data_IF_198963353695
#
_entry.id   IF_198963353695
#
_cell.length_a   1.000
_cell.length_b   1.000
_cell.length_c   1.000
_cell.angle_alpha   90.00
_cell.angle_beta   90.00
_cell.angle_gamma   90.00
#
_symmetry.space_group_name_H-M   'P 1'
#
loop_
_entity.id
_entity.type
_entity.pdbx_description
1 polymer ?
#
# COMPACT_ATOMS: atom_id res chain seq x y z
N UNK A 1 -18.83 -14.04 20.82
CA UNK A 1 -17.99 -13.65 19.53
C UNK A 1 -16.85 -12.89 19.71
N UNK A 2 -15.73 -13.51 20.39
CA UNK A 2 -14.24 -13.22 20.23
C UNK A 2 -13.69 -12.03 19.64
N UNK A 3 -13.56 -10.98 20.02
CA UNK A 3 -13.86 -9.34 20.05
C UNK A 3 -11.92 -9.30 19.26
N UNK A 4 -11.74 -9.57 18.13
CA UNK A 4 -10.71 -8.83 17.41
C UNK A 4 -10.99 -7.24 17.25
N UNK A 5 -9.86 -7.34 18.58
CA UNK A 5 -9.86 -5.31 19.00
C UNK A 5 -9.06 -4.83 17.45
N UNK A 6 -8.70 -5.61 16.71
CA UNK A 6 -7.55 -4.91 15.76
C UNK A 6 -7.06 -5.68 14.65
N UNK A 7 -7.19 -5.34 13.33
CA UNK A 7 -7.49 -5.68 11.92
C UNK A 7 -5.82 -6.94 12.16
N UNK A 8 -5.54 -6.49 13.08
CA UNK A 8 -3.47 -7.83 12.69
C UNK A 8 -3.69 -8.57 13.68
N UNK A 9 -5.28 -8.82 14.46
CA UNK A 9 -5.78 -9.91 15.31
C UNK A 9 -6.20 -10.58 14.44
N UNK A 10 -6.47 -10.67 13.43
CA UNK A 10 -6.46 -11.94 12.44
C UNK A 10 -5.81 -12.43 12.02
N UNK A 11 -6.05 -14.33 11.87
CA UNK A 11 -4.39 -14.61 11.65
C UNK A 11 -4.51 -14.55 10.08
N UNK A 12 -5.71 -14.46 9.27
CA UNK A 12 -5.88 -14.73 7.99
C UNK A 12 -5.11 -13.41 7.39
N UNK A 13 -5.36 -11.94 8.02
CA UNK A 13 -4.64 -10.89 7.97
C UNK A 13 -3.32 -10.84 8.17
N UNK A 14 -2.68 -11.68 8.93
CA UNK A 14 -1.47 -11.94 9.81
C UNK A 14 -1.05 -12.68 8.51
N UNK A 15 -1.53 -13.88 7.86
CA UNK A 15 -0.66 -14.97 7.55
C UNK A 15 -0.85 -13.86 5.72
N UNK A 16 -1.81 -13.19 5.10
CA UNK A 16 -1.88 -12.60 4.03
C UNK A 16 -1.01 -11.03 3.74
N UNK A 17 -0.45 -10.53 4.86
CA UNK A 17 0.71 -9.79 5.51
C UNK A 17 2.12 -10.53 5.09
N UNK A 18 2.46 -11.70 6.23
CA UNK A 18 3.62 -12.22 6.56
C UNK A 18 4.37 -13.08 4.79
N UNK A 19 2.89 -13.25 4.11
CA UNK A 19 3.36 -13.79 3.08
C UNK A 19 4.15 -12.89 1.87
N UNK A 20 3.35 -11.47 1.87
CA UNK A 20 3.96 -10.71 1.03
C UNK A 20 5.16 -9.47 1.52
N UNK A 21 4.93 -9.95 2.71
CA UNK A 21 6.43 -9.52 3.62
C UNK A 21 7.14 -10.27 3.21
N UNK A 22 7.81 -11.57 3.56
CA UNK A 22 8.49 -12.95 3.14
C UNK A 22 9.15 -12.16 1.66
N UNK A 23 8.08 -12.44 0.65
CA UNK A 23 8.19 -12.29 -0.60
C UNK A 23 9.33 -11.07 -0.98
N UNK A 24 8.93 -9.91 -0.26
CA UNK A 24 9.51 -8.71 -0.29
C UNK A 24 10.62 -8.78 0.12
N UNK A 25 10.82 -9.27 1.36
CA UNK A 25 11.93 -9.02 1.69
C UNK A 25 13.11 -9.99 1.31
N UNK A 26 12.65 -11.25 0.50
CA UNK A 26 13.54 -12.03 0.01
C UNK A 26 13.97 -11.42 -1.39
N UNK A 27 13.19 -10.28 -2.01
CA UNK A 27 13.35 -9.83 -3.83
C UNK A 27 14.65 -8.98 -3.12
N UNK A 28 14.31 -8.28 -2.14
CA UNK A 28 15.17 -7.30 -1.03
C UNK A 28 16.64 -7.59 -1.09
N UNK A 29 16.70 -9.03 -0.53
CA UNK A 29 17.62 -9.84 -0.16
C UNK A 29 18.83 -10.00 -1.65
N UNK A 30 17.67 -10.45 -2.50
CA UNK A 30 18.31 -11.00 -3.95
C UNK A 30 18.68 -9.82 -4.65
N UNK A 31 18.06 -8.64 -4.42
CA UNK A 31 18.85 -7.47 -4.93
C UNK A 31 20.24 -6.89 -4.14
N UNK A 32 20.18 -7.27 -2.96
CA UNK A 32 21.30 -7.19 -2.26
C UNK A 32 22.88 -7.18 -2.14
N UNK A 33 22.63 -9.10 -3.12
CA UNK A 33 23.79 -10.14 -2.79
C UNK A 33 23.40 -10.23 -4.31
N UNK A 34 23.08 -9.69 -5.10
CA UNK A 34 22.80 -9.33 -6.86
C UNK A 34 23.89 -8.48 -7.01
N UNK A 35 24.56 -7.47 -5.76
CA UNK A 35 25.07 -6.00 -6.15
C UNK A 35 26.97 -6.94 -6.01
N UNK A 36 27.10 -7.51 -5.05
CA UNK A 36 28.31 -7.84 -4.64
C UNK A 36 28.78 -9.17 -5.83
N UNK A 37 27.75 -9.98 -5.96
CA UNK A 37 27.97 -10.76 -7.42
C UNK A 37 28.15 -10.19 -8.61
N UNK A 38 27.72 -9.29 -9.38
CA UNK A 38 27.71 -8.29 -10.58
C UNK A 38 29.28 -7.74 -9.96
N UNK A 39 29.70 -6.87 -9.18
CA UNK A 39 30.89 -6.57 -8.82
C UNK A 39 31.90 -7.37 -9.21
N UNK A 40 31.96 -8.51 -8.31
CA UNK A 40 32.74 -10.36 -8.59
C UNK A 40 32.40 -10.21 -10.45
N UNK A 41 31.86 -10.34 -10.95
CA UNK A 41 31.89 -10.45 -12.43
C UNK A 41 32.20 -9.43 -13.15
N UNK A 42 32.15 -8.04 -12.88
CA UNK A 42 32.52 -7.27 -13.48
C UNK A 42 34.45 -7.14 -12.94
N UNK A 43 35.05 -7.60 -12.09
CA UNK A 43 36.29 -7.64 -11.76
C UNK A 43 37.53 -8.81 -12.34
N UNK A 44 36.08 -9.91 -12.81
CA UNK A 44 36.76 -10.99 -13.78
C UNK A 44 36.66 -10.53 -15.11
N UNK A 45 36.28 -9.74 -15.53
CA UNK A 45 36.05 -9.47 -17.40
C UNK A 45 36.64 -8.80 -17.55
N UNK A 46 37.00 -8.76 -18.78
CA UNK A 46 37.80 -7.54 -19.30
C UNK A 46 37.68 -6.12 -19.38
N UNK A 47 37.99 -5.01 -19.44
CA UNK A 47 37.71 -3.34 -19.38
C UNK A 47 36.09 -3.31 -20.71
N UNK A 48 36.05 -4.07 -21.25
CA UNK A 48 35.15 -3.81 -22.49
C UNK A 48 33.67 -4.07 -22.06
N UNK A 49 33.93 -4.94 -21.30
CA UNK A 49 33.05 -5.80 -20.58
C UNK A 49 32.00 -4.69 -19.53
N UNK A 50 32.65 -3.59 -19.06
CA UNK A 50 32.22 -2.45 -18.03
C UNK A 50 30.99 -1.57 -19.03
N UNK A 51 31.26 -1.19 -20.56
CA UNK A 51 30.35 -0.52 -21.02
C UNK A 51 29.03 -1.51 -21.61
N UNK A 52 28.98 -2.80 -21.58
CA UNK A 52 27.74 -3.85 -21.27
C UNK A 52 27.48 -4.15 -19.83
N UNK A 53 27.84 -3.58 -19.14
CA UNK A 53 27.72 -4.08 -18.03
C UNK A 53 27.25 -2.84 -16.58
N UNK A 54 27.33 -1.90 -17.48
CA UNK A 54 26.66 -0.36 -16.97
C UNK A 54 25.20 -0.12 -16.92
N UNK A 55 24.68 -0.17 -18.10
CA UNK A 55 23.31 -0.41 -18.02
C UNK A 55 22.54 -1.42 -16.73
N UNK A 56 23.07 -2.67 -16.81
CA UNK A 56 22.84 -3.91 -15.64
C UNK A 56 22.50 -3.22 -14.72
N UNK A 57 23.86 -2.77 -14.21
CA UNK A 57 24.28 -1.72 -13.03
C UNK A 57 23.01 -0.82 -12.64
N UNK A 58 22.55 0.10 -13.69
CA UNK A 58 21.66 1.26 -13.06
C UNK A 58 19.95 0.27 -13.35
N UNK A 59 19.69 -0.45 -14.02
CA UNK A 59 18.56 -1.63 -13.79
C UNK A 59 18.65 -1.94 -12.12
N UNK A 60 20.03 -3.12 -11.54
CA UNK A 60 19.99 -3.25 -10.79
C UNK A 60 19.77 -2.22 -9.24
N UNK A 61 20.33 -0.49 -9.54
CA UNK A 61 20.27 0.35 -8.25
C UNK A 61 18.62 0.53 -8.63
N UNK A 62 18.41 0.64 -9.76
CA UNK A 62 16.81 1.25 -9.47
C UNK A 62 15.79 0.07 -9.26
N UNK A 63 16.10 -1.19 -9.72
CA UNK A 63 15.29 -2.19 -8.82
C UNK A 63 14.83 -2.59 -6.85
N UNK A 64 16.82 -2.41 -6.96
CA UNK A 64 17.55 -2.08 -5.43
C UNK A 64 16.19 -0.99 -4.46
N UNK A 65 16.27 0.54 -5.24
CA UNK A 65 15.68 1.24 -5.21
C UNK A 65 14.03 0.92 -4.63
N UNK A 66 13.21 0.49 -5.51
CA UNK A 66 12.13 0.05 -6.05
C UNK A 66 11.79 -0.98 -4.83
N UNK A 67 12.31 -1.59 -4.34
CA UNK A 67 12.25 -3.05 -3.34
C UNK A 67 11.98 -2.21 -1.69
N UNK A 68 13.16 -1.43 -1.58
CA UNK A 68 13.62 -0.71 -0.64
C UNK A 68 11.78 0.19 -0.28
N UNK A 69 11.25 1.01 -0.90
CA UNK A 69 9.89 1.63 -1.63
C UNK A 69 9.20 0.58 -1.05
N UNK A 70 8.58 -0.52 -1.45
CA UNK A 70 7.75 -1.76 -1.82
C UNK A 70 7.87 -2.05 0.00
N UNK A 71 9.44 -2.01 0.76
CA UNK A 71 9.48 -3.10 1.98
C UNK A 71 9.31 -2.04 3.22
N UNK A 72 8.87 -0.58 2.71
CA UNK A 72 8.50 0.29 3.50
C UNK A 72 6.86 0.25 3.22
N UNK A 73 6.73 0.04 1.95
CA UNK A 73 4.96 0.00 1.98
C UNK A 73 4.03 -0.69 2.54
N UNK A 74 4.78 -2.63 2.73
CA UNK A 74 4.49 -3.33 3.36
C UNK A 74 4.56 -3.07 4.95
N UNK A 75 5.29 -2.54 5.20
CA UNK A 75 5.89 -2.17 6.93
C UNK A 75 4.70 -1.13 7.18
N UNK A 76 4.63 0.05 6.49
CA UNK A 76 3.18 1.04 6.67
C UNK A 76 1.81 0.55 6.76
N UNK A 77 1.96 -0.62 5.49
CA UNK A 77 0.51 -1.46 6.04
C UNK A 77 0.52 -1.95 7.41
N UNK A 78 1.42 -2.84 8.05
CA UNK A 78 1.35 -3.08 9.19
C UNK A 78 1.06 -2.06 10.15
N UNK A 79 1.04 -0.73 10.34
CA UNK A 79 1.62 -0.12 11.54
C UNK A 79 -0.28 0.29 11.29
N UNK A 80 -0.92 0.42 10.29
CA UNK A 80 -2.23 0.61 9.98
C UNK A 80 -3.08 -0.28 10.22
N UNK A 81 -2.64 -1.23 10.28
CA UNK A 81 -3.66 -2.68 10.51
C UNK A 81 -3.68 -2.93 12.30
N UNK A 82 -2.22 -2.25 12.78
CA UNK A 82 -2.29 -2.53 14.08
C UNK A 82 -3.10 -1.45 15.03
N UNK A 83 -3.61 -0.37 14.20
CA UNK A 83 -4.23 0.69 15.29
C UNK A 83 -5.75 0.22 14.66
N UNK A 84 -5.98 -0.16 13.25
CA UNK A 84 -7.43 0.41 12.84
C UNK A 84 -8.11 -1.43 13.05
N UNK A 85 -9.47 -1.80 13.37
CA UNK A 85 -10.02 -2.65 13.04
C UNK A 85 -10.71 -3.22 11.69
N UNK A 86 -10.78 -3.88 11.43
CA UNK A 86 -11.43 -3.96 10.05
C UNK A 86 -12.79 -4.02 9.66
N UNK A 87 -13.60 -2.92 9.05
CA UNK A 87 -14.66 -2.73 8.63
C UNK A 87 -15.25 -3.20 7.41
N UNK A 88 -16.37 -4.16 6.64
CA UNK A 88 -16.63 -4.32 5.70
C UNK A 88 -17.76 -3.49 4.95
N UNK A 89 -17.35 -2.86 3.85
CA UNK A 89 -17.94 -1.94 3.49
C UNK A 89 -17.91 -2.64 1.67
N UNK A 90 -19.95 -3.07 1.76
CA UNK A 90 -20.85 -3.27 0.67
C UNK A 90 -20.55 -2.25 -0.53
N UNK A 91 -20.31 -2.43 -1.57
CA UNK A 91 -20.58 -1.78 -2.70
C UNK A 91 -19.65 -0.74 -2.19
N UNK A 92 -18.65 -0.57 -1.58
CA UNK A 92 -17.53 0.75 -1.54
C UNK A 92 -16.41 0.70 -2.73
N UNK A 93 -16.13 -0.16 -3.43
CA UNK A 93 -15.42 -0.48 -4.56
C UNK A 93 -16.07 0.29 -6.12
N UNK A 94 -15.94 1.52 -6.64
CA UNK A 94 -16.22 1.84 -7.61
C UNK A 94 -14.94 2.07 -9.04
N UNK A 95 -15.60 2.22 -10.58
CA UNK A 95 -14.37 2.88 -11.42
C UNK A 95 -14.45 4.12 -11.43
N UNK A 96 -13.53 5.08 -11.39
CA UNK A 96 -13.46 6.24 -11.51
C UNK A 96 -13.30 6.49 -13.24
N UNK A 97 -14.10 7.28 -13.56
CA UNK A 97 -13.88 8.30 -15.01
C UNK A 97 -12.63 8.19 -15.53
N UNK A 98 -11.40 8.02 -15.00
CA UNK A 98 -10.48 7.87 -15.28
C UNK A 98 -9.07 6.48 -15.20
N UNK A 99 -10.41 5.69 -15.06
CA UNK A 99 -9.70 4.34 -14.92
C UNK A 99 -9.19 3.43 -13.49
N UNK A 100 -9.19 4.55 -12.63
CA UNK A 100 -8.20 4.43 -11.49
C UNK A 100 -9.77 3.36 -10.35
N UNK A 101 -8.91 2.85 -9.93
CA UNK A 101 -10.12 2.32 -8.55
C UNK A 101 -10.54 3.19 -7.71
N UNK A 102 -11.53 3.84 -7.44
CA UNK A 102 -11.98 4.35 -6.39
C UNK A 102 -12.81 3.62 -4.98
N UNK A 103 -12.53 4.15 -4.12
CA UNK A 103 -13.06 3.52 -2.94
C UNK A 103 -14.19 4.70 -2.14
N UNK A 104 -15.30 4.45 -2.11
CA UNK A 104 -16.30 5.48 -1.45
C UNK A 104 -16.54 4.41 0.00
N UNK A 105 -16.22 5.41 1.09
CA UNK A 105 -15.96 4.71 2.37
C UNK A 105 -16.75 6.22 3.60
N UNK A 106 -17.97 5.59 4.22
CA UNK A 106 -18.73 6.42 4.73
C UNK A 106 -17.49 7.24 6.08
N UNK A 107 -17.39 9.10 6.39
CA UNK A 107 -17.10 9.38 7.24
C UNK A 107 -17.81 8.45 8.54
N UNK A 108 -16.45 8.24 9.41
CA UNK A 108 -16.77 7.93 10.70
C UNK A 108 -17.50 9.00 11.88
N UNK A 109 -16.96 10.59 11.65
CA UNK A 109 -18.04 11.36 11.72
C UNK A 109 -19.06 11.27 11.80
N UNK A 110 -18.91 11.45 10.46
CA UNK A 110 -20.16 11.64 9.70
C UNK A 110 -20.89 10.93 8.64
N UNK A 111 -21.74 9.73 8.85
CA UNK A 111 -22.11 8.67 8.37
C UNK A 111 -22.72 9.05 6.90
N UNK A 112 -23.47 10.61 6.79
CA UNK A 112 -24.25 10.69 6.04
C UNK A 112 -23.50 11.40 4.52
N UNK A 113 -21.85 11.53 4.86
CA UNK A 113 -21.03 11.93 3.51
C UNK A 113 -20.15 10.93 3.52
N UNK A 114 -20.45 10.50 1.75
CA UNK A 114 -18.79 9.58 1.83
C UNK A 114 -17.58 10.39 1.37
N UNK A 115 -16.75 9.80 1.83
CA UNK A 115 -15.23 9.82 1.08
C UNK A 115 -15.05 8.68 0.15
N UNK A 116 -14.61 9.60 -1.14
CA UNK A 116 -13.51 8.07 -2.17
C UNK A 116 -12.45 8.81 -1.89
N UNK A 117 -11.18 7.67 -1.67
CA UNK A 117 -10.15 7.84 -1.80
C UNK A 117 -10.02 6.78 -3.00
N UNK A 118 -8.97 7.18 -3.92
CA UNK A 118 -8.53 6.76 -5.27
C UNK A 118 -7.12 5.99 -4.79
N UNK A 119 -7.25 4.76 -5.68
CA UNK A 119 -5.80 4.17 -5.65
C UNK A 119 -5.58 3.49 -7.22
N UNK A 120 -4.30 3.87 -7.43
CA UNK A 120 -4.16 4.01 -8.97
C UNK A 120 -3.35 5.20 -9.36
N UNK A 121 -2.15 5.19 -9.80
CA UNK A 121 -1.63 6.41 -11.14
C UNK A 121 -2.14 5.56 -12.85
N UNK A 122 -2.43 6.51 -13.26
CA UNK A 122 -2.42 6.84 -14.80
C UNK A 122 -1.63 6.00 -15.43
N UNK A 123 -0.49 5.69 -15.12
CA UNK A 123 0.88 4.86 -15.57
C UNK A 123 0.84 3.57 -15.56
N UNK A 124 0.44 3.08 -14.96
CA UNK A 124 0.59 1.35 -14.55
C UNK A 124 -0.90 1.06 -14.02
N UNK A 125 -1.97 1.42 -13.72
CA UNK A 125 -3.08 0.68 -12.79
C UNK A 125 -3.70 0.19 -13.63
N UNK A 126 -4.17 -0.13 -14.85
CA UNK A 126 -5.16 -0.75 -15.89
C UNK A 126 -4.98 -2.52 -15.64
N UNK A 127 -3.95 -2.56 -15.03
CA UNK A 127 -3.36 -4.11 -15.04
C UNK A 127 -3.64 -5.22 -13.67
N UNK A 128 -3.49 -4.09 -12.76
CA UNK A 128 -3.60 -4.47 -11.64
C UNK A 128 -4.88 -5.13 -11.21
N UNK A 129 -4.76 -5.89 -10.71
CA UNK A 129 -5.64 -6.83 -9.94
C UNK A 129 -6.88 -6.28 -9.79
N UNK A 130 -6.51 -4.89 -8.99
CA UNK A 130 -8.03 -4.35 -7.86
C UNK A 130 -8.55 -3.59 -9.64
N UNK A 131 -8.35 -3.16 -10.80
CA UNK A 131 -8.79 -2.41 -11.80
C UNK A 131 -9.36 -3.55 -12.12
N UNK A 132 -8.87 -4.73 -12.35
CA UNK A 132 -9.45 -5.64 -13.13
C UNK A 132 -10.96 -6.52 -12.54
N UNK A 133 -10.71 -6.61 -10.86
CA UNK A 133 -11.91 -7.26 -10.37
C UNK A 133 -12.62 -6.25 -10.05
N UNK A 134 -12.76 -4.84 -9.99
CA UNK A 134 -13.84 -3.75 -9.97
C UNK A 134 -14.32 -3.51 -11.40
N UNK A 135 -13.79 -3.60 -12.01
CA UNK A 135 -14.28 -3.81 -13.72
C UNK A 135 -15.10 -5.11 -14.08
N UNK A 136 -14.56 -6.15 -13.49
CA UNK A 136 -15.24 -7.51 -13.68
C UNK A 136 -16.41 -7.57 -12.82
N UNK A 137 -16.91 -6.18 -11.77
CA UNK A 137 -17.92 -6.68 -10.93
C UNK A 137 -17.60 -7.59 -9.70
N UNK A 138 -16.46 -8.38 -9.42
CA UNK A 138 -16.71 -9.16 -8.66
C UNK A 138 -16.27 -9.06 -7.47
N UNK A 139 -16.17 -7.66 -6.84
CA UNK A 139 -15.76 -6.72 -5.91
C UNK A 139 -16.88 -6.34 -5.36
N UNK A 140 -17.97 -7.54 -4.82
CA UNK A 140 -18.96 -7.14 -4.05
C UNK A 140 -18.86 -6.49 -2.41
N UNK A 141 -17.84 -6.89 -1.27
CA UNK A 141 -17.40 -6.74 -0.12
C UNK A 141 -16.00 -6.53 -0.15
N UNK A 142 -15.70 -4.83 0.10
CA UNK A 142 -14.57 -4.75 0.33
C UNK A 142 -14.18 -4.32 1.99
N UNK A 143 -12.91 -4.99 2.14
CA UNK A 143 -12.40 -5.04 4.07
C UNK A 143 -11.67 -3.88 3.71
N UNK A 144 -12.15 -2.66 4.76
CA UNK A 144 -11.49 -1.54 4.77
C UNK A 144 -10.68 -1.41 6.49
N UNK A 145 -9.56 -0.91 6.70
CA UNK A 145 -9.09 -0.85 7.95
C UNK A 145 -8.16 0.68 7.87
N UNK A 146 -8.82 1.83 8.53
CA UNK A 146 -8.05 2.57 8.54
C UNK A 146 -9.47 3.74 8.62
N UNK A 147 -8.53 4.93 8.42
CA UNK A 147 -9.38 6.35 8.54
C UNK A 147 -9.43 7.11 6.91
N UNK A 148 -10.39 7.34 6.30
CA UNK A 148 -10.50 7.00 5.26
C UNK A 148 -10.31 8.88 4.24
N UNK A 149 -10.26 9.95 5.72
CA UNK A 149 -9.33 11.03 5.38
C UNK A 149 -8.58 11.09 5.67
N UNK A 150 -7.35 10.18 5.64
CA UNK A 150 -6.09 10.24 5.53
C UNK A 150 -5.30 8.98 4.88
N UNK A 151 -5.83 7.82 5.87
CA UNK A 151 -5.22 6.73 5.37
C UNK A 151 -5.91 5.37 5.97
N UNK A 152 -5.69 4.08 4.82
CA UNK A 152 -6.41 3.23 5.37
C UNK A 152 -5.41 1.88 3.91
N UNK A 153 -6.50 0.40 4.75
CA UNK A 153 -5.60 -0.44 3.87
C UNK A 153 -7.22 -1.46 3.21
N UNK A 154 -7.30 -1.37 2.03
CA UNK A 154 -8.08 -2.12 1.60
C UNK A 154 -7.55 -3.53 1.30
N UNK A 155 -9.04 -4.74 1.10
CA UNK A 155 -8.68 -6.24 0.96
C UNK A 155 -9.74 -6.78 0.25
N UNK A 156 -9.66 -7.61 -0.35
CA UNK A 156 -10.47 -8.65 -1.37
C UNK A 156 -9.76 -9.51 -1.74
N UNK A 157 -10.82 -10.70 -2.01
CA UNK A 157 -11.75 -11.00 -1.11
C UNK A 157 -11.32 -11.23 -0.18
N UNK A 158 -11.92 -10.88 1.48
CA UNK A 158 -11.15 -10.98 2.50
C UNK A 158 -10.06 -10.67 2.81
N UNK A 159 -9.49 -10.46 3.91
CA UNK A 159 -8.43 -9.52 4.26
C UNK A 159 -7.14 -10.28 3.70
N UNK A 160 -6.81 -10.83 2.58
CA UNK A 160 -5.91 -11.86 1.80
C UNK A 160 -5.24 -10.84 1.32
N UNK A 161 -5.60 -10.13 0.38
CA UNK A 161 -5.05 -9.01 -1.18
C UNK A 161 -4.85 -7.63 -0.02
N UNK A 162 -4.04 -7.34 0.35
CA UNK A 162 -3.60 -5.59 1.29
C UNK A 162 -3.06 -5.17 -0.06
N UNK A 163 -3.73 -4.14 0.20
CA UNK A 163 -3.60 -2.73 -0.52
C UNK A 163 -3.82 -1.39 0.50
N UNK A 164 -2.71 -0.47 0.07
CA UNK A 164 -2.57 0.90 0.81
C UNK A 164 -3.39 1.79 0.02
N UNK A 165 -4.75 2.70 0.46
CA UNK A 165 -4.94 3.50 0.31
C UNK A 165 -4.94 4.64 1.06
N UNK A 166 -4.58 5.73 0.51
CA UNK A 166 -4.59 7.33 1.37
C UNK A 166 -4.72 8.81 0.15
N UNK A 167 -5.22 9.35 0.86
CA UNK A 167 -5.17 10.46 0.62
C UNK A 167 -4.09 10.92 0.45
N UNK A 168 -3.89 12.17 -0.69
CA UNK A 168 -2.37 12.56 -1.44
C UNK A 168 -1.74 13.55 0.03
N UNK A 169 -2.60 14.22 0.93
CA UNK A 169 -2.46 15.70 1.75
C UNK A 169 -1.84 14.60 3.07
N UNK A 170 -2.23 13.56 3.41
CA UNK A 170 -1.47 12.96 4.41
C UNK A 170 -0.69 12.12 3.68
N UNK A 171 0.15 11.87 3.03
CA UNK A 171 1.56 11.83 2.01
C UNK A 171 2.64 12.63 1.98
N UNK A 172 1.47 13.24 1.24
CA UNK A 172 2.61 14.23 0.52
C UNK A 172 3.21 15.47 1.82
N UNK A 173 4.83 15.63 1.45
CA UNK A 173 5.22 16.79 2.53
C UNK A 173 5.24 17.96 1.83
N UNK A 174 4.81 18.08 0.41
CA UNK A 174 4.31 19.31 0.03
C UNK A 174 3.36 19.67 0.06
N UNK A 175 2.33 18.77 0.39
CA UNK A 175 0.99 19.51 0.74
C UNK A 175 0.53 19.65 2.31
N UNK A 176 -0.44 21.06 2.85
CA UNK A 176 -0.67 20.86 3.95
C UNK A 176 -1.60 19.86 4.17
N UNK A 177 -1.38 19.62 5.83
CA UNK A 177 -2.10 18.57 6.58
C UNK A 177 -3.45 19.03 6.41
N UNK A 178 -4.61 18.30 6.33
CA UNK A 178 -5.66 18.23 6.88
C UNK A 178 -5.88 18.84 7.95
N UNK A 179 -6.50 20.10 8.38
CA UNK A 179 -7.11 20.65 9.72
C UNK A 179 -8.09 20.96 9.91
N UNK A 180 -9.11 21.20 9.00
CA UNK A 180 -10.62 21.72 9.51
C UNK A 180 -11.63 19.86 9.80
N UNK A 181 -12.50 20.12 10.80
CA UNK A 181 -13.49 19.02 11.08
C UNK A 181 -12.70 17.64 11.44
N UNK A 182 -11.37 17.38 11.92
CA UNK A 182 -11.22 15.88 12.87
C UNK A 182 -11.17 16.07 13.91
N UNK A 183 -11.86 15.23 14.82
CA UNK A 183 -11.50 15.26 16.19
C UNK A 183 -9.89 14.88 16.65
N UNK A 184 -9.32 15.50 17.72
CA UNK A 184 -8.40 15.48 17.85
C UNK A 184 -7.70 13.74 18.24
N UNK A 185 -8.38 12.86 18.96
CA UNK A 185 -8.38 11.61 18.82
C UNK A 185 -8.13 10.53 17.74
N UNK A 186 -8.88 11.53 16.23
CA UNK A 186 -8.81 10.97 15.07
C UNK A 186 -7.23 11.47 15.07
N UNK A 187 -7.12 11.97 14.98
CA UNK A 187 -5.26 13.05 14.39
C UNK A 187 -4.69 12.11 15.36
N UNK A 188 -4.51 11.52 16.50
CA UNK A 188 -3.69 10.64 17.34
C UNK A 188 -3.71 9.61 16.82
N UNK A 189 -5.00 8.95 16.33
CA UNK A 189 -4.90 7.61 15.74
C UNK A 189 -4.05 7.54 14.54
N UNK A 190 -4.16 8.96 13.57
CA UNK A 190 -3.86 8.66 12.08
C UNK A 190 -2.64 8.83 12.20
N UNK A 191 -1.96 9.52 13.29
CA UNK A 191 -0.39 9.58 13.71
C UNK A 191 -0.01 8.67 14.03
N UNK A 192 -0.60 8.06 14.43
CA UNK A 192 -0.12 6.18 15.23
C UNK A 192 -0.15 5.36 14.23
N UNK A 193 -1.13 5.77 12.91
CA UNK A 193 -0.94 5.04 11.50
C UNK A 193 0.17 5.14 10.36
N UNK A 194 0.68 6.75 11.14
CA UNK A 194 1.67 7.07 10.42
C UNK A 194 1.44 8.09 8.86
N UNK A 195 0.13 9.03 9.48
CA UNK A 195 -0.16 9.56 8.53
C UNK A 195 0.27 10.88 8.74
N UNK A 196 0.23 11.51 8.25
CA UNK A 196 0.54 13.46 8.45
C UNK A 196 -0.38 14.16 8.99
N UNK A 197 -0.47 14.45 10.03
CA UNK A 197 -1.77 15.31 10.88
C UNK A 197 -0.84 16.78 11.25
N UNK A 198 -1.77 17.42 10.99
CA UNK A 198 -1.60 19.26 11.40
C UNK A 198 -2.15 19.95 12.30
#
# INVERSE_FOLDING_TARGET
>A
MTGIKTAYGDPATRQGWRRTAVFRLCAFLLSLVSFPVWLFLVIMTPVWALVVFLPVLLVLLYMAMLNVVRLWEVMSLRRILRVYPWQSCRGAAGLANNGTTRFSLPDPERPARDISVGHGDWLGSGFTFWVRAVKAGTVHEVWFAGDPRFLGVVAVPGPRRLVRVAQREALDGRMSARKRGISPEARERAKAAGARVG
#
